data_IF_582168504254
#
_entry.id   IF_582168504254
#
_cell.length_a   1.000
_cell.length_b   1.000
_cell.length_c   1.000
_cell.angle_alpha   90.00
_cell.angle_beta   90.00
_cell.angle_gamma   90.00
#
_symmetry.space_group_name_H-M   'P 1'
#
loop_
_entity.id
_entity.type
_entity.pdbx_description
1 polymer ?
#
# COMPACT_ATOMS: atom_id res chain seq x y z
N UNK A 1 7.15 3.25 -8.24
CA UNK A 1 7.42 2.44 -7.94
C UNK A 1 8.23 2.36 -6.51
N UNK A 2 9.22 2.81 -5.96
CA UNK A 2 9.43 2.32 -4.45
C UNK A 2 8.78 2.29 -3.58
N UNK A 3 7.48 2.91 -3.58
CA UNK A 3 6.18 3.06 -2.77
C UNK A 3 5.74 1.18 -2.48
N UNK A 4 5.93 0.82 -3.76
CA UNK A 4 5.50 -0.76 -3.66
C UNK A 4 6.04 -1.70 -3.93
N UNK A 5 7.26 -2.02 -4.61
CA UNK A 5 8.02 -2.77 -4.79
C UNK A 5 9.26 -2.68 -3.62
N UNK A 6 9.61 -1.97 -2.82
CA UNK A 6 10.68 -2.10 -1.09
C UNK A 6 10.53 -3.68 -1.16
N UNK A 7 10.96 -4.28 -0.68
CA UNK A 7 10.90 -5.66 0.51
C UNK A 7 10.52 -6.68 -0.63
N UNK A 8 10.38 -6.55 -2.08
CA UNK A 8 9.26 -7.43 -2.70
C UNK A 8 7.54 -6.73 -2.67
N UNK A 9 7.53 -5.53 -2.62
CA UNK A 9 6.15 -5.69 -1.75
C UNK A 9 5.82 -5.89 -0.24
N UNK A 10 6.77 -6.68 0.14
CA UNK A 10 6.14 -7.52 1.43
C UNK A 10 6.58 -6.21 2.82
N UNK A 11 5.74 -5.36 2.61
CA UNK A 11 5.79 -3.74 3.82
C UNK A 11 4.36 -3.64 4.02
N UNK A 12 3.84 -3.07 5.03
CA UNK A 12 3.00 -2.91 5.65
C UNK A 12 2.47 -1.26 4.72
N UNK A 13 3.46 -0.84 4.43
CA UNK A 13 3.58 0.66 3.95
C UNK A 13 3.38 0.69 2.13
N UNK A 14 3.99 -0.77 1.57
CA UNK A 14 3.76 -0.82 0.57
C UNK A 14 1.94 -0.39 -0.12
N UNK A 15 2.34 0.26 -0.55
CA UNK A 15 0.68 0.68 -1.50
C UNK A 15 -0.02 -0.59 -2.43
N UNK A 16 -1.48 -1.00 -2.01
CA UNK A 16 -1.84 -1.96 -2.04
C UNK A 16 -2.88 -1.82 -3.27
N UNK A 17 -3.66 -0.33 -3.08
CA UNK A 17 -4.37 0.37 -3.88
C UNK A 17 -3.84 1.26 -4.69
N UNK A 18 -4.12 1.67 -6.26
CA UNK A 18 -3.40 3.26 -6.61
C UNK A 18 -4.73 3.43 -7.24
N UNK A 19 -5.32 4.67 -7.10
CA UNK A 19 -6.38 5.32 -7.72
C UNK A 19 -5.53 6.73 -8.73
N UNK A 20 -5.62 6.59 -9.64
CA UNK A 20 -4.95 7.86 -10.53
C UNK A 20 -6.26 8.51 -10.99
N UNK A 21 -6.43 9.42 -11.19
CA UNK A 21 -7.06 10.61 -12.02
C UNK A 21 -7.39 9.91 -13.70
N UNK A 22 -8.67 10.23 -13.81
CA UNK A 22 -8.39 9.50 -15.12
C UNK A 22 -8.10 10.22 -16.72
N UNK A 23 -7.72 11.42 -16.21
CA UNK A 23 -6.95 12.24 -17.39
C UNK A 23 -5.40 12.32 -17.61
N UNK A 24 -4.78 11.11 -16.43
CA UNK A 24 -3.33 11.06 -16.78
C UNK A 24 -3.40 9.62 -16.61
N UNK A 25 -4.80 8.60 -16.13
CA UNK A 25 -4.68 7.31 -16.23
C UNK A 25 -3.41 6.68 -16.62
N UNK A 26 -3.74 6.42 -18.56
CA UNK A 26 -3.45 5.94 -19.31
C UNK A 26 -1.59 6.48 -19.33
N UNK A 27 -1.18 7.37 -19.45
CA UNK A 27 -0.04 7.77 -19.69
C UNK A 27 0.81 7.35 -18.05
N UNK A 28 -0.01 7.53 -16.90
CA UNK A 28 0.97 7.30 -15.94
C UNK A 28 1.06 5.67 -15.61
N UNK A 29 -0.04 4.70 -16.29
CA UNK A 29 0.23 3.43 -15.89
C UNK A 29 1.12 2.59 -16.87
N UNK A 30 1.01 3.46 -17.92
CA UNK A 30 2.59 3.04 -19.46
C UNK A 30 3.75 3.27 -18.55
N UNK A 31 3.99 4.70 -18.13
CA UNK A 31 5.35 4.80 -17.60
C UNK A 31 5.96 4.35 -16.48
N UNK A 32 4.64 3.84 -15.24
CA UNK A 32 4.81 2.57 -14.14
C UNK A 32 5.55 1.42 -14.69
N UNK A 33 4.57 1.07 -15.69
CA UNK A 33 5.04 -0.55 -16.22
C UNK A 33 6.43 -0.56 -16.83
N UNK A 34 6.42 0.28 -17.67
CA UNK A 34 8.02 0.22 -18.60
C UNK A 34 8.68 0.75 -17.22
N UNK A 35 8.93 1.02 -16.04
CA UNK A 35 9.99 1.10 -14.61
C UNK A 35 9.94 -0.57 -14.42
N UNK A 36 8.55 -0.61 -13.89
CA UNK A 36 8.56 -1.79 -13.45
C UNK A 36 8.94 -3.28 -13.88
N UNK A 37 8.64 -3.12 -15.59
CA UNK A 37 9.57 -4.12 -15.85
C UNK A 37 11.09 -4.31 -16.51
N UNK A 38 11.60 -3.06 -15.63
CA UNK A 38 13.50 -3.06 -15.51
C UNK A 38 13.56 -3.64 -14.56
N UNK A 39 12.74 -3.59 -13.39
CA UNK A 39 13.25 -4.44 -12.36
C UNK A 39 13.70 -5.63 -12.63
N UNK A 40 14.68 -6.11 -11.90
CA UNK A 40 15.43 -7.70 -11.44
C UNK A 40 14.37 -8.29 -10.86
N UNK A 41 14.80 -9.44 -10.90
CA UNK A 41 14.33 -10.69 -10.47
C UNK A 41 15.46 -11.83 -9.72
N UNK A 42 15.67 -11.86 -8.42
CA UNK A 42 16.84 -12.93 -8.20
C UNK A 42 17.14 -13.11 -7.13
N UNK A 43 17.50 -13.88 -6.49
CA UNK A 43 18.22 -14.46 -5.03
C UNK A 43 18.85 -12.93 -4.26
N UNK A 44 18.80 -12.88 -3.15
CA UNK A 44 19.11 -11.62 -2.43
C UNK A 44 20.45 -11.52 -2.44
N UNK A 45 21.45 -12.35 -2.40
CA UNK A 45 22.79 -12.34 -2.27
C UNK A 45 23.58 -11.70 -3.47
N UNK A 46 22.21 -11.83 -5.10
CA UNK A 46 23.15 -11.11 -6.29
C UNK A 46 22.60 -9.52 -6.18
N UNK A 47 21.93 -9.07 -5.12
CA UNK A 47 21.25 -8.05 -5.16
C UNK A 47 20.44 -7.57 -6.21
N UNK A 48 19.26 -8.19 -6.42
CA UNK A 48 18.27 -7.77 -7.46
C UNK A 48 17.33 -6.90 -6.61
N UNK A 49 16.32 -6.28 -7.66
CA UNK A 49 15.48 -4.97 -6.75
C UNK A 49 14.03 -5.64 -6.04
N UNK A 50 14.34 -6.97 -6.55
CA UNK A 50 13.06 -8.32 -6.10
C UNK A 50 13.46 -9.41 -6.10
N UNK A 51 13.76 -9.66 -4.65
CA UNK A 51 13.83 -10.73 -3.68
C UNK A 51 12.62 -12.06 -3.76
N UNK A 52 13.04 -13.17 -3.28
CA UNK A 52 12.14 -13.85 -3.10
C UNK A 52 10.73 -13.67 -2.10
N UNK A 53 9.28 -13.91 -2.40
CA UNK A 53 8.26 -14.32 -0.91
C UNK A 53 8.82 -15.26 0.25
N UNK A 54 8.53 -14.87 1.02
CA UNK A 54 8.70 -15.66 2.21
C UNK A 54 8.08 -17.06 2.41
N UNK A 55 7.13 -18.08 1.59
CA UNK A 55 6.45 -18.94 1.62
C UNK A 55 5.97 -19.18 0.51
N UNK A 56 5.81 -20.34 -0.17
CA UNK A 56 5.07 -20.80 -1.46
C UNK A 56 3.23 -20.81 -1.24
N UNK A 57 2.74 -20.56 0.15
CA UNK A 57 1.55 -19.70 0.62
C UNK A 57 1.14 -18.15 0.42
N UNK A 58 2.41 -17.41 0.07
CA UNK A 58 2.28 -16.48 -0.51
C UNK A 58 2.62 -15.58 -1.58
N UNK A 59 3.42 -16.57 -2.33
CA UNK A 59 3.01 -16.82 -4.01
C UNK A 59 1.76 -17.70 -4.52
N UNK A 60 1.30 -18.28 -3.47
CA UNK A 60 -0.28 -18.68 -4.06
C UNK A 60 -1.78 -17.63 -3.84
N UNK A 61 -0.90 -16.86 -3.07
CA UNK A 61 -1.46 -15.51 -2.83
C UNK A 61 -1.84 -14.64 -3.68
N UNK A 62 -0.48 -14.33 -4.55
CA UNK A 62 -0.18 -13.78 -5.12
C UNK A 62 -1.02 -14.33 -6.94
N UNK A 63 -1.11 -15.41 -7.35
CA UNK A 63 -1.74 -15.98 -8.16
C UNK A 63 -3.11 -16.01 -7.95
N UNK A 64 -3.70 -16.17 -7.26
CA UNK A 64 -5.05 -15.96 -6.56
C UNK A 64 -5.63 -14.71 -6.85
N UNK A 65 -4.83 -13.78 -6.16
CA UNK A 65 -4.97 -12.05 -6.41
C UNK A 65 -5.27 -11.76 -7.62
N UNK A 66 -4.14 -12.15 -8.45
CA UNK A 66 -4.34 -11.72 -10.13
C UNK A 66 -5.17 -12.68 -10.96
N UNK A 67 -5.70 -14.15 -10.67
CA UNK A 67 -6.74 -14.37 -11.32
C UNK A 67 -7.84 -14.10 -11.23
N UNK A 68 -8.25 -13.73 -10.07
CA UNK A 68 -9.82 -12.99 -9.22
C UNK A 68 -10.09 -11.80 -10.40
N UNK A 69 -8.59 -10.63 -10.24
CA UNK A 69 -8.64 -9.64 -11.23
C UNK A 69 -8.85 -9.67 -12.70
N UNK A 70 -8.35 -10.69 -12.75
CA UNK A 70 -8.48 -11.05 -14.29
C UNK A 70 -10.12 -11.42 -15.19
N UNK A 71 -10.66 -12.41 -14.22
CA UNK A 71 -11.75 -13.17 -14.17
C UNK A 71 -12.21 -11.88 -13.87
N UNK A 72 -12.26 -11.02 -13.29
CA UNK A 72 -13.32 -9.11 -13.00
C UNK A 72 -12.70 -8.46 -13.89
N UNK A 73 -12.16 -8.45 -15.21
CA UNK A 73 -12.07 -7.97 -16.19
C UNK A 73 -11.12 -6.78 -16.04
N UNK A 74 -10.06 -7.06 -15.24
CA UNK A 74 -8.43 -6.11 -15.46
C UNK A 74 -7.94 -6.67 -16.00
N UNK A 75 -6.74 -5.40 -16.82
CA UNK A 75 -5.85 -6.08 -17.89
C UNK A 75 -4.29 -6.14 -16.98
N UNK A 76 -3.95 -7.42 -17.25
CA UNK A 76 -2.06 -7.89 -16.79
C UNK A 76 -1.48 -7.26 -17.93
N UNK A 77 -1.12 -6.27 -17.77
CA UNK A 77 0.38 -5.33 -18.51
C UNK A 77 1.74 -5.80 -18.14
N UNK A 78 2.18 -6.87 -17.54
CA UNK A 78 3.58 -7.14 -16.59
C UNK A 78 3.36 -8.79 -15.45
N UNK A 79 4.37 -9.24 -15.62
CA UNK A 79 4.45 -10.42 -14.78
C UNK A 79 2.92 -11.14 -14.42
N UNK A 80 2.74 -11.62 -13.26
CA UNK A 80 1.24 -12.04 -13.29
C UNK A 80 1.27 -13.55 -13.35
N UNK A 81 2.41 -14.35 -13.55
CA UNK A 81 2.53 -15.33 -13.18
C UNK A 81 4.05 -15.98 -12.22
N UNK A 82 4.02 -16.69 -12.10
CA UNK A 82 5.30 -17.48 -10.77
C UNK A 82 6.78 -17.57 -11.88
N UNK A 83 7.79 -16.59 -11.52
CA UNK A 83 9.07 -17.06 -12.10
C UNK A 83 9.58 -18.40 -12.26
N UNK A 84 10.62 -19.00 -13.17
CA UNK A 84 11.23 -19.87 -13.43
C UNK A 84 12.60 -20.02 -12.91
N UNK A 85 12.89 -18.98 -11.36
CA UNK A 85 13.95 -19.23 -11.10
C UNK A 85 13.89 -19.43 -9.47
N UNK A 86 13.05 -20.49 -8.83
CA UNK A 86 12.47 -20.71 -7.82
C UNK A 86 11.61 -20.81 -7.30
N UNK A 87 10.47 -21.98 -6.41
CA UNK A 87 9.44 -21.62 -6.00
C UNK A 87 8.85 -20.57 -5.21
N UNK A 88 9.68 -19.81 -4.78
CA UNK A 88 9.25 -18.39 -4.26
C UNK A 88 9.37 -17.19 -4.75
N UNK A 89 9.77 -17.19 -6.27
CA UNK A 89 9.66 -15.86 -7.13
C UNK A 89 8.31 -15.92 -7.90
N UNK A 90 7.86 -14.42 -7.10
CA UNK A 90 6.91 -13.49 -8.21
C UNK A 90 7.28 -12.65 -8.67
N UNK A 91 7.04 -12.64 -10.25
CA UNK A 91 7.74 -11.06 -10.66
C UNK A 91 6.95 -9.88 -10.18
N UNK A 92 7.55 -8.93 -10.59
CA UNK A 92 6.87 -7.45 -10.57
C UNK A 92 5.34 -7.59 -11.92
N UNK A 93 4.87 -7.36 -10.54
CA UNK A 93 3.10 -7.72 -11.69
C UNK A 93 1.74 -5.81 -11.68
N UNK A 94 2.15 -5.45 -12.82
CA UNK A 94 0.72 -4.73 -12.91
C UNK A 94 -0.18 -5.45 -13.23
N UNK A 95 -1.40 -4.73 -12.59
CA UNK A 95 -2.90 -4.68 -13.31
C UNK A 95 -3.65 -3.62 -13.11
N UNK A 96 -4.14 -2.85 -14.62
CA UNK A 96 -5.01 -1.70 -15.05
C UNK A 96 -6.28 -2.22 -15.06
N UNK A 97 -7.20 -1.35 -14.45
CA UNK A 97 -8.67 -1.03 -14.67
C UNK A 97 -9.51 -2.25 -13.54
N UNK A 98 -8.33 -2.63 -12.31
CA UNK A 98 -9.30 -3.54 -11.67
C UNK A 98 -10.32 -2.98 -10.67
N UNK A 99 -11.53 -3.69 -10.85
CA UNK A 99 -12.55 -3.68 -10.29
C UNK A 99 -12.76 -3.11 -8.43
N UNK A 100 -13.32 -2.52 -7.95
CA UNK A 100 -13.11 -1.94 -6.43
C UNK A 100 -13.34 -3.62 -5.47
N UNK A 101 -13.93 -4.34 -6.13
CA UNK A 101 -14.27 -5.64 -5.22
C UNK A 101 -13.33 -6.61 -5.59
N UNK A 102 -12.84 -7.09 -6.91
CA UNK A 102 -11.00 -7.53 -6.74
C UNK A 102 -10.53 -7.81 -5.47
N UNK A 103 -10.20 -9.00 -4.99
CA UNK A 103 -8.98 -9.44 -3.35
C UNK A 103 -8.46 -8.39 -3.89
N UNK A 104 -7.52 -8.56 -4.20
CA UNK A 104 -6.03 -7.12 -4.92
C UNK A 104 -6.98 -5.68 -4.13
N UNK A 105 -7.79 -5.85 -4.49
CA UNK A 105 -8.24 -4.17 -3.78
C UNK A 105 -8.82 -4.29 -2.23
N UNK A 106 -9.44 -5.70 -2.16
CA UNK A 106 -9.87 -6.16 -0.66
C UNK A 106 -9.18 -6.27 0.28
N UNK A 107 -8.26 -7.30 0.57
CA UNK A 107 -7.47 -7.97 0.96
C UNK A 107 -5.85 -7.40 0.80
N UNK A 108 -5.14 -7.18 1.85
CA UNK A 108 -3.52 -6.94 1.97
C UNK A 108 -2.56 -8.16 1.08
N UNK A 109 -2.34 -7.31 -0.35
CA UNK A 109 -1.99 -8.50 -1.10
C UNK A 109 -0.42 -9.01 -0.20
N UNK A 110 0.38 -7.90 0.17
CA UNK A 110 1.78 -8.27 0.87
C UNK A 110 3.30 -8.85 -0.64
N UNK A 111 3.20 -8.12 -1.29
CA UNK A 111 3.98 -8.95 -2.32
C UNK A 111 3.79 -8.00 -3.31
N UNK A 112 4.06 -8.32 -4.29
CA UNK A 112 4.67 -7.56 -5.84
C UNK A 112 3.64 -6.97 -6.86
N UNK A 113 2.71 -7.17 -6.31
CA UNK A 113 1.41 -6.46 -7.13
C UNK A 113 0.95 -5.65 -7.25
N UNK A 114 1.14 -4.37 -7.98
CA UNK A 114 0.89 -3.35 -8.40
C UNK A 114 -0.64 -3.02 -9.16
N UNK A 115 -1.95 -2.39 -8.28
CA UNK A 115 -3.31 -2.44 -9.31
C UNK A 115 -3.64 -0.63 -9.16
N UNK A 116 -3.93 -0.92 -10.57
CA UNK A 116 -4.48 0.34 -10.64
C UNK A 116 -6.16 0.74 -11.06
N UNK A 117 -6.60 1.33 -10.67
CA UNK A 117 -7.93 1.95 -10.99
C UNK A 117 -8.33 3.45 -11.40
N UNK A 118 -9.10 3.74 -12.56
CA UNK A 118 -9.42 5.16 -12.67
C UNK A 118 -10.04 5.79 -11.93
N UNK A 119 -10.27 7.61 -11.70
CA UNK A 119 -11.41 7.61 -10.83
C UNK A 119 -11.79 8.81 -11.15
N UNK A 120 -12.93 9.90 -11.18
CA UNK A 120 -13.43 11.06 -12.17
C UNK A 120 -13.66 11.96 -11.39
N UNK A 121 -13.70 11.79 -9.82
CA UNK A 121 -14.01 12.83 -8.69
C UNK A 121 -13.73 12.54 -8.00
N UNK A 122 -12.76 13.80 -6.91
CA UNK A 122 -12.45 13.69 -5.64
C UNK A 122 -13.07 13.10 -4.61
N UNK A 123 -14.27 13.45 -4.24
CA UNK A 123 -14.92 12.82 -3.34
C UNK A 123 -15.50 11.38 -3.62
N UNK A 124 -15.89 10.78 -4.75
CA UNK A 124 -15.51 9.55 -5.06
C UNK A 124 -14.49 8.70 -5.02
N UNK A 125 -13.13 8.83 -5.30
CA UNK A 125 -12.03 8.38 -4.70
C UNK A 125 -11.52 8.63 -3.45
N UNK A 126 -12.47 9.68 -2.74
CA UNK A 126 -11.96 9.56 -1.19
C UNK A 126 -13.17 8.64 -0.45
N UNK A 127 -14.11 8.54 -1.13
CA UNK A 127 -15.29 7.64 -0.70
C UNK A 127 -14.63 5.81 -0.93
N UNK A 128 -14.04 5.35 -2.03
CA UNK A 128 -13.88 4.32 -2.35
C UNK A 128 -12.09 3.84 -1.34
N UNK A 129 -11.42 5.12 -1.16
CA UNK A 129 -10.00 5.06 -0.24
C UNK A 129 -10.84 4.51 1.17
N UNK A 130 -11.13 4.83 1.19
CA UNK A 130 -12.48 4.73 2.80
C UNK A 130 -12.67 3.68 3.30
N UNK A 131 -13.50 2.77 1.82
CA UNK A 131 -13.69 1.85 1.51
C UNK A 131 -12.82 0.75 1.87
N UNK A 132 -12.68 0.41 3.19
CA UNK A 132 -11.77 -0.93 3.59
C UNK A 132 -11.58 -1.04 5.09
N UNK A 133 -11.62 -2.08 5.48
CA UNK A 133 -11.39 -2.59 6.69
C UNK A 133 -10.67 -1.75 7.49
N UNK A 134 -9.11 -1.94 7.30
CA UNK A 134 -7.89 -1.22 7.17
C UNK A 134 -7.50 -0.06 7.05
N UNK A 135 -6.61 0.75 7.82
CA UNK A 135 -6.40 2.37 7.95
C UNK A 135 -4.87 2.60 8.01
N UNK A 136 -4.25 1.95 7.60
CA UNK A 136 -2.79 2.10 8.37
C UNK A 136 -2.12 3.63 7.42
N UNK A 137 -1.96 3.25 6.29
CA UNK A 137 -0.99 4.22 5.09
C UNK A 137 -1.81 5.09 4.10
N UNK A 138 -1.98 6.14 4.03
CA UNK A 138 -2.18 6.50 2.22
C UNK A 138 -1.35 7.74 2.13
N UNK A 139 -1.35 7.27 0.66
CA UNK A 139 -0.05 8.43 -0.12
C UNK A 139 -1.50 9.40 -1.24
N UNK A 140 -0.96 10.90 -0.75
CA UNK A 140 -1.53 11.31 -1.79
C UNK A 140 -0.55 12.33 -2.48
N UNK A 141 -0.84 12.65 -3.51
CA UNK A 141 0.07 13.22 -4.68
C UNK A 141 -0.88 14.35 -4.93
N UNK A 142 -0.59 15.35 -5.25
CA UNK A 142 -1.12 16.76 -5.46
C UNK A 142 -0.59 17.72 -5.38
N UNK A 143 -0.84 19.18 -6.32
CA UNK A 143 -0.43 20.22 -6.05
C UNK A 143 -1.13 21.24 -5.91
N UNK A 144 -2.28 21.20 -5.11
CA UNK A 144 -3.33 21.35 -4.96
C UNK A 144 -3.42 21.55 -3.71
N UNK A 145 -3.71 22.80 -2.64
CA UNK A 145 -3.56 22.86 -1.30
C UNK A 145 -5.04 22.66 -1.05
N UNK A 146 -6.04 23.21 -1.48
CA UNK A 146 -7.53 22.90 -1.03
C UNK A 146 -7.55 21.17 -1.35
N UNK A 147 -6.79 20.30 -1.84
CA UNK A 147 -7.13 18.99 -2.12
C UNK A 147 -6.28 18.71 -0.66
N UNK A 148 -4.87 18.97 -0.87
CA UNK A 148 -4.57 18.58 -0.06
C UNK A 148 -4.93 18.83 1.91
N UNK A 149 -6.28 19.63 1.95
CA UNK A 149 -6.13 19.69 2.96
C UNK A 149 -7.80 19.08 3.02
N UNK A 150 -8.41 18.75 2.29
CA UNK A 150 -9.77 17.99 2.11
C UNK A 150 -9.52 16.56 2.51
N UNK A 151 -8.26 15.89 1.88
CA UNK A 151 -7.85 14.63 1.97
C UNK A 151 -7.32 14.53 2.86
N UNK A 152 -6.48 15.31 3.70
CA UNK A 152 -5.89 14.98 4.88
C UNK A 152 -6.48 15.05 5.95
N UNK A 153 -8.06 15.47 5.91
CA UNK A 153 -8.36 15.49 7.22
C UNK A 153 -9.75 14.44 6.55
N UNK A 154 -10.07 14.16 5.81
CA UNK A 154 -11.38 13.06 5.39
C UNK A 154 -10.42 11.51 5.21
N UNK A 155 -9.56 11.36 5.03
CA UNK A 155 -8.64 9.89 4.58
C UNK A 155 -8.57 9.39 6.40
N UNK A 156 -9.24 8.40 6.29
CA UNK A 156 -9.51 7.27 7.39
C UNK A 156 -8.00 6.59 7.62
N UNK A 157 -7.48 7.00 7.69
CA UNK A 157 -5.92 6.55 8.07
C UNK A 157 -4.94 6.97 8.51
N UNK A 158 -4.02 6.75 9.95
CA UNK A 158 -3.83 6.45 11.01
C UNK A 158 -2.17 7.54 10.40
N UNK A 159 -1.75 7.04 9.01
CA UNK A 159 -0.96 8.25 8.42
C UNK A 159 -1.19 8.66 7.22
N UNK A 160 -0.72 10.16 6.64
CA UNK A 160 -1.21 10.39 5.51
C UNK A 160 0.13 11.23 4.84
N UNK A 161 1.05 10.91 4.04
CA UNK A 161 1.86 10.91 3.45
C UNK A 161 1.54 11.56 2.26
N UNK A 162 1.84 12.98 1.97
CA UNK A 162 1.50 14.15 1.06
C UNK A 162 2.83 14.63 0.24
N UNK A 163 2.70 14.19 -0.92
CA UNK A 163 3.60 13.92 -2.19
C UNK A 163 5.27 13.52 -1.80
N UNK A 164 5.20 12.24 -1.46
CA UNK A 164 6.64 11.45 -0.37
C UNK A 164 5.74 10.40 -0.27
N UNK A 165 7.00 8.87 -0.35
CA UNK A 165 6.97 7.85 0.04
C UNK A 165 7.71 7.36 1.19
N UNK A 166 8.81 7.98 1.78
CA UNK A 166 9.28 8.00 2.76
C UNK A 166 8.34 8.37 4.19
N UNK A 167 8.05 7.79 4.65
CA UNK A 167 7.26 8.42 6.24
C UNK A 167 7.51 7.88 7.34
N UNK A 168 8.34 7.18 7.86
CA UNK A 168 9.09 6.47 8.66
C UNK A 168 10.33 7.10 9.58
N UNK A 169 9.72 7.05 11.21
CA UNK A 169 11.65 7.46 11.39
C UNK A 169 11.27 7.30 13.51
N UNK A 170 12.51 7.81 13.64
CA UNK A 170 12.21 7.35 15.23
C UNK A 170 11.08 8.74 16.00
N UNK A 171 11.35 10.10 15.31
CA UNK A 171 10.09 11.00 16.01
C UNK A 171 9.01 10.86 15.52
N UNK A 172 8.52 9.83 14.24
CA UNK A 172 7.44 9.66 13.95
C UNK A 172 6.30 8.83 14.51
N UNK A 173 5.31 9.59 14.64
CA UNK A 173 4.13 8.29 15.59
C UNK A 173 3.62 7.08 14.10
N UNK A 174 4.09 6.24 14.68
CA UNK A 174 3.71 4.89 13.62
C UNK A 174 2.13 4.46 13.82
N UNK A 175 1.43 4.50 13.43
CA UNK A 175 0.51 3.01 13.47
C UNK A 175 -1.09 3.63 12.68
N UNK A 176 -1.94 2.55 12.79
CA UNK A 176 -3.43 2.82 11.62
C UNK A 176 -4.66 3.33 12.66
N UNK A 177 -5.95 2.92 11.91
CA UNK A 177 -6.86 3.00 12.45
C UNK A 177 -7.98 1.92 12.09
N UNK A 178 -9.20 1.68 12.35
CA UNK A 178 -9.85 0.54 12.26
C UNK A 178 -8.92 -0.93 12.21
N UNK A 179 -9.09 -1.95 11.63
CA UNK A 179 -8.63 -3.24 12.06
C UNK A 179 -7.08 -3.10 11.80
N UNK A 180 -6.54 -1.85 11.45
CA UNK A 180 -4.52 -1.92 11.00
C UNK A 180 -4.42 -1.61 13.01
N UNK A 181 -5.04 -1.27 13.82
CA UNK A 181 -4.94 -1.62 14.90
C UNK A 181 -4.97 -0.11 15.75
N UNK A 182 -4.61 -0.23 17.45
CA UNK A 182 -5.14 0.95 18.19
C UNK A 182 -3.55 1.01 18.56
N UNK A 183 -3.43 2.61 19.15
CA UNK A 183 -1.99 2.56 19.81
C UNK A 183 -0.98 3.12 18.55
N UNK A 184 0.34 3.67 19.04
CA UNK A 184 1.43 3.99 18.15
C UNK A 184 2.31 3.67 18.69
N UNK A 185 3.53 3.39 17.76
CA UNK A 185 4.80 3.17 17.71
C UNK A 185 5.76 4.26 17.68
N UNK A 186 6.87 4.08 17.99
CA UNK A 186 7.73 4.97 17.32
C UNK A 186 7.56 6.75 18.54
N UNK A 187 8.10 7.66 18.16
CA UNK A 187 7.35 8.93 18.57
C UNK A 187 7.60 9.01 20.22
N UNK A 188 7.45 10.33 21.17
CA UNK A 188 7.21 10.23 22.18
C UNK A 188 5.71 9.50 22.55
N UNK A 189 4.94 9.31 21.80
CA UNK A 189 3.22 8.43 21.57
C UNK A 189 3.52 7.42 22.13
N UNK A 190 5.02 6.58 21.16
CA UNK A 190 4.91 5.08 21.65
C UNK A 190 5.35 4.72 23.01
N UNK A 191 5.67 5.54 23.53
CA UNK A 191 6.10 5.34 25.33
C UNK A 191 4.68 4.96 25.88
N UNK A 192 3.38 6.07 25.71
CA UNK A 192 2.11 5.98 26.42
C UNK A 192 1.76 4.77 26.49
N UNK A 193 1.92 3.77 25.67
CA UNK A 193 1.34 2.33 25.13
C UNK A 193 1.98 1.16 26.49
N UNK A 194 3.33 1.51 27.12
CA UNK A 194 3.75 0.97 27.66
C UNK A 194 3.23 1.86 29.48
N UNK A 195 2.54 2.21 29.72
CA UNK A 195 1.99 3.23 31.05
C UNK A 195 0.99 2.93 31.26
N UNK A 196 0.98 2.94 32.43
CA UNK A 196 -0.57 3.17 32.77
C UNK A 196 -0.60 5.03 33.81
N UNK A 197 -2.17 5.03 33.23
CA UNK A 197 -2.33 6.30 33.91
C UNK A 197 -2.65 6.34 35.34
N UNK A 198 -2.04 6.91 36.82
CA UNK A 198 -3.08 6.89 38.11
C UNK A 198 -3.46 8.75 38.64
N UNK A 199 -4.06 8.70 38.67
CA UNK A 199 -4.78 9.84 39.57
C UNK A 199 -4.69 9.32 41.29
N UNK A 200 -3.97 10.32 41.69
CA UNK A 200 -3.94 11.03 42.76
C UNK A 200 -4.69 11.79 43.81
N UNK A 201 -5.73 12.14 44.22
CA UNK A 201 -6.31 13.38 44.96
C UNK A 201 -5.56 13.08 46.71
N UNK A 202 -5.20 14.31 46.98
CA UNK A 202 -4.90 13.95 48.67
C UNK A 202 -4.94 15.32 49.34
N UNK A 203 -5.39 16.09 50.48
CA UNK A 203 -5.05 17.35 50.92
C UNK A 203 -3.74 16.74 51.43
N UNK A 204 -2.87 18.12 51.51
CA UNK A 204 -1.46 18.48 52.62
C UNK A 204 -1.95 18.68 53.77
N UNK A 205 -2.16 18.82 54.81
CA UNK A 205 -2.49 19.52 56.08
C UNK A 205 -0.95 20.23 55.93
#
# INVERSE_FOLDING_TARGET
>A
VSAKFATSGQDCLAANRFYIERPIYDAFVEAFTEKVRALSVGPGLEDPDIGPLINARAVAKQEEHVADALKQGARLLCGGTRADIGANFFPPTVLADVPCDALVFREETFGPIAAFSPFDSADDVLQQANDTETGLVAYLHTQSPARIAQFTRLLEFGMVAVNRTKITGAPIPFGGTKQAGLGREGSRMGMEEFTNVKYVCGDTH
#
